data_IF_769809455996
#
_entry.id   IF_769809455996
#
_cell.length_a   1.000
_cell.length_b   1.000
_cell.length_c   1.000
_cell.angle_alpha   90.00
_cell.angle_beta   90.00
_cell.angle_gamma   90.00
#
_symmetry.space_group_name_H-M   'P 1'
#
loop_
_entity.id
_entity.type
_entity.pdbx_description
1 polymer ?
#
# COMPACT_ATOMS: atom_id res chain seq x y z
N UNK A 1 -1.43 -0.48 -8.19
CA UNK A 1 -0.09 -0.92 -7.50
C UNK A 1 1.15 -0.67 -7.91
N UNK A 2 2.35 -0.81 -6.90
CA UNK A 2 3.71 -0.61 -6.66
C UNK A 2 3.93 -1.64 -6.33
N UNK A 3 4.30 -2.69 -6.18
CA UNK A 3 4.45 -3.93 -5.17
C UNK A 3 5.40 -4.86 -6.03
N UNK A 4 5.86 -4.99 -7.06
CA UNK A 4 6.49 -5.77 -7.75
C UNK A 4 5.87 -7.17 -8.20
N UNK A 5 4.07 -7.31 -7.89
CA UNK A 5 3.67 -8.49 -7.60
C UNK A 5 3.70 -9.36 -6.47
N UNK A 6 3.78 -8.92 -5.50
CA UNK A 6 3.72 -9.51 -4.13
C UNK A 6 2.95 -9.61 -3.63
N UNK A 7 3.20 -11.24 -3.08
CA UNK A 7 2.05 -12.52 -3.03
C UNK A 7 0.97 -12.39 -2.03
N UNK A 8 1.45 -11.77 -1.21
CA UNK A 8 0.64 -10.65 0.28
C UNK A 8 -0.02 -9.29 0.08
N UNK A 9 -0.24 -9.73 -1.33
CA UNK A 9 -1.25 -8.21 -2.11
C UNK A 9 -3.29 -8.81 -1.23
N UNK A 10 -3.71 -7.54 -0.43
CA UNK A 10 -5.11 -8.05 -0.29
C UNK A 10 -5.62 -8.17 -1.23
N UNK A 11 -6.81 -9.04 -0.87
CA UNK A 11 -7.86 -9.68 -2.20
C UNK A 11 -8.75 -8.47 -2.75
N UNK A 12 -9.27 -7.44 -1.62
CA UNK A 12 -10.09 -6.25 -1.67
C UNK A 12 -9.79 -4.98 -0.88
N UNK A 13 -9.59 -3.87 -1.34
CA UNK A 13 -9.63 -2.50 -0.91
C UNK A 13 -10.86 -2.40 -0.74
N UNK A 14 -10.60 -1.13 0.68
CA UNK A 14 -12.32 -0.24 0.91
C UNK A 14 -11.72 0.96 0.34
N UNK A 15 -12.85 1.49 -0.55
CA UNK A 15 -12.59 3.12 -1.38
C UNK A 15 -13.60 3.51 -0.80
N UNK A 16 -13.59 4.77 -0.15
CA UNK A 16 -14.45 5.43 0.14
C UNK A 16 -14.64 7.02 -0.24
N UNK A 17 -16.01 7.10 -0.69
CA UNK A 17 -16.13 8.41 -1.29
C UNK A 17 -16.75 9.95 -0.25
N UNK A 18 -16.31 10.86 -0.52
CA UNK A 18 -15.92 11.90 0.53
C UNK A 18 -16.34 12.85 -0.15
N UNK A 19 -18.18 13.99 0.15
CA UNK A 19 -18.19 15.09 0.11
C UNK A 19 -18.24 16.00 1.06
N UNK A 20 -17.31 17.11 0.71
CA UNK A 20 -16.81 17.90 1.85
C UNK A 20 -16.03 17.67 2.67
N UNK A 21 -15.43 16.56 2.81
CA UNK A 21 -14.75 15.57 3.68
C UNK A 21 -15.89 14.92 4.42
N UNK A 22 -16.85 14.21 5.08
CA UNK A 22 -17.44 13.83 4.84
C UNK A 22 -17.39 12.55 4.37
N UNK A 23 -17.81 11.03 4.96
CA UNK A 23 -17.47 9.76 3.55
C UNK A 23 -19.32 9.68 4.22
N UNK A 24 -19.38 9.54 2.26
CA UNK A 24 -20.84 9.42 2.13
C UNK A 24 -21.23 7.93 1.45
N UNK A 25 -20.57 7.52 1.22
CA UNK A 25 -20.50 5.97 0.56
C UNK A 25 -18.84 4.88 0.84
N UNK A 26 -18.67 3.96 0.96
CA UNK A 26 -17.62 2.96 0.71
C UNK A 26 -17.59 1.65 -0.46
N UNK A 27 -16.92 1.83 -0.68
CA UNK A 27 -17.38 0.50 -2.33
C UNK A 27 -15.79 -0.33 -1.82
N UNK A 28 -16.18 -2.19 -2.07
CA UNK A 28 -15.03 -2.70 -2.10
C UNK A 28 -14.58 -3.07 -3.30
N UNK A 29 -13.68 -3.03 -3.73
CA UNK A 29 -12.67 -2.69 -4.63
C UNK A 29 -11.86 -4.45 -5.01
N UNK A 30 -11.93 -4.93 -5.88
CA UNK A 30 -10.97 -6.05 -5.78
C UNK A 30 -10.80 -6.46 -7.23
N UNK A 31 -9.75 -7.66 -7.36
CA UNK A 31 -8.97 -8.14 -8.45
C UNK A 31 -10.30 -8.89 -9.61
N UNK A 32 -11.26 -9.12 -9.22
CA UNK A 32 -12.04 -9.35 -9.65
C UNK A 32 -13.53 -8.16 -10.30
N UNK A 33 -13.30 -6.65 -9.71
CA UNK A 33 -13.69 -5.66 -10.29
C UNK A 33 -12.64 -5.10 -11.31
N UNK A 34 -11.19 -5.73 -11.66
CA UNK A 34 -10.00 -5.13 -12.22
C UNK A 34 -9.72 -3.48 -11.58
N UNK A 35 -10.00 -4.25 -10.23
CA UNK A 35 -9.64 -2.66 -9.10
C UNK A 35 -10.17 -1.25 -9.67
N UNK A 36 -11.34 -1.31 -10.17
CA UNK A 36 -12.29 -0.40 -11.02
C UNK A 36 -12.83 -0.11 -9.63
N UNK A 37 -13.59 1.37 -9.74
CA UNK A 37 -14.99 1.37 -8.87
C UNK A 37 -15.35 2.26 -9.32
N UNK A 38 -16.49 2.80 -9.32
CA UNK A 38 -17.63 3.93 -9.71
C UNK A 38 -18.54 4.14 -8.67
N UNK A 39 -18.98 5.37 -8.40
CA UNK A 39 -20.05 6.05 -7.58
C UNK A 39 -21.07 7.10 -8.64
N UNK A 40 -22.41 6.71 -8.63
CA UNK A 40 -23.24 7.09 -9.27
C UNK A 40 -24.08 8.11 -9.04
N UNK A 41 -24.90 9.22 -9.59
CA UNK A 41 -25.87 9.48 -9.04
C UNK A 41 -25.67 10.48 -8.26
N UNK A 42 -24.33 11.22 -7.93
CA UNK A 42 -24.08 12.24 -7.28
C UNK A 42 -24.19 13.73 -7.07
N UNK A 43 -25.13 14.38 -6.40
CA UNK A 43 -25.59 15.46 -6.52
C UNK A 43 -23.91 16.69 -6.51
N UNK A 44 -24.77 17.51 -7.34
CA UNK A 44 -23.30 18.76 -8.23
C UNK A 44 -23.54 19.90 -7.25
N UNK A 45 -24.80 20.00 -6.57
CA UNK A 45 -24.58 21.13 -5.91
C UNK A 45 -25.67 21.17 -4.76
N UNK A 46 -25.59 21.68 -3.49
CA UNK A 46 -26.44 21.78 -2.47
C UNK A 46 -27.69 22.14 -2.40
N UNK A 47 -28.37 22.38 -1.77
CA UNK A 47 -29.57 22.92 -1.44
C UNK A 47 -29.70 24.87 -1.88
N UNK A 48 -28.57 25.19 -1.41
CA UNK A 48 -28.33 26.41 -1.40
C UNK A 48 -27.26 26.99 -2.96
N UNK A 49 -27.48 26.02 -3.45
CA UNK A 49 -26.72 26.08 -4.84
C UNK A 49 -24.99 26.08 -5.02
N UNK A 50 -24.54 25.70 -3.93
CA UNK A 50 -22.65 25.55 -3.45
C UNK A 50 -22.32 24.16 -4.11
N UNK A 51 -20.89 24.06 -4.91
CA UNK A 51 -21.01 23.04 -5.73
C UNK A 51 -19.75 22.14 -4.23
N UNK A 52 -20.36 20.84 -4.86
CA UNK A 52 -19.80 19.83 -3.52
C UNK A 52 -18.74 19.57 -4.30
N UNK A 53 -17.51 19.72 -3.06
CA UNK A 53 -16.44 18.66 -3.36
C UNK A 53 -16.45 17.16 -3.03
N UNK A 54 -16.00 16.53 -3.84
CA UNK A 54 -15.69 15.01 -3.82
C UNK A 54 -14.52 14.55 -3.93
N UNK A 55 -13.89 14.16 -3.03
CA UNK A 55 -12.92 13.01 -3.32
C UNK A 55 -12.73 11.80 -2.96
N UNK A 56 -11.73 10.92 -2.88
CA UNK A 56 -11.86 9.51 -2.92
C UNK A 56 -10.32 9.37 -1.66
N UNK A 57 -10.76 8.45 -0.66
CA UNK A 57 -9.54 8.02 0.36
C UNK A 57 -10.04 6.18 -0.11
N UNK A 58 -9.14 5.75 0.13
CA UNK A 58 -8.65 4.40 0.47
C UNK A 58 -8.52 4.14 1.96
N UNK A 59 -9.07 3.21 2.36
CA UNK A 59 -8.78 2.82 3.97
C UNK A 59 -7.43 2.08 4.27
N UNK A 60 -6.53 2.38 5.73
CA UNK A 60 -5.22 2.04 5.76
C UNK A 60 -5.31 0.39 5.16
N UNK A 61 -4.01 -0.03 4.59
CA UNK A 61 -3.77 -1.23 4.27
C UNK A 61 -2.47 -1.34 5.25
N UNK A 62 -2.24 -2.54 5.82
CA UNK A 62 -0.87 -3.17 6.30
C UNK A 62 0.06 -3.25 5.43
N UNK A 63 1.83 -2.79 5.37
CA UNK A 63 2.21 -3.05 4.93
C UNK A 63 2.36 -2.24 3.27
N UNK A 64 1.42 -0.41 3.27
CA UNK A 64 1.26 -0.65 2.24
C UNK A 64 1.38 0.79 2.57
N UNK A 65 1.56 2.15 1.81
CA UNK A 65 1.51 3.50 1.55
C UNK A 65 0.78 3.74 0.43
N UNK A 66 -0.61 4.51 0.93
CA UNK A 66 -1.57 4.63 -0.32
C UNK A 66 -1.34 6.50 -1.13
N UNK A 67 -1.49 6.98 -2.09
CA UNK A 67 -1.38 8.07 -2.57
C UNK A 67 -2.48 8.20 -4.34
N UNK A 68 -3.64 8.72 -3.39
CA UNK A 68 -4.42 9.67 -4.23
C UNK A 68 -4.32 10.82 -5.58
N UNK A 69 -4.02 10.78 -5.91
CA UNK A 69 -3.98 11.50 -7.41
C UNK A 69 -5.42 12.16 -8.26
N UNK A 70 -6.36 12.63 -7.93
CA UNK A 70 -7.64 13.07 -8.07
C UNK A 70 -8.60 11.80 -7.88
N UNK A 71 -8.65 10.77 -8.64
CA UNK A 71 -9.36 9.63 -8.43
C UNK A 71 -8.70 8.65 -8.57
N UNK A 72 -7.07 8.63 -8.82
CA UNK A 72 -6.33 7.45 -9.02
C UNK A 72 -5.86 6.85 -7.89
N UNK A 73 -6.32 5.90 -7.40
CA UNK A 73 -4.98 5.56 -5.96
C UNK A 73 -4.25 4.55 -6.14
N UNK A 74 -2.95 4.93 -6.16
CA UNK A 74 -1.42 3.98 -5.94
C UNK A 74 -1.31 3.40 -4.58
N UNK A 75 -1.28 2.06 -4.16
CA UNK A 75 -0.71 1.59 -3.30
C UNK A 75 1.01 1.08 -3.38
N UNK A 76 1.87 1.96 -2.79
CA UNK A 76 3.24 1.33 -2.81
C UNK A 76 3.70 0.60 -1.84
N UNK A 77 3.96 -0.92 -1.96
CA UNK A 77 4.27 -1.94 -0.93
C UNK A 77 5.28 -1.01 -0.04
N UNK A 78 5.06 -0.78 1.65
CA UNK A 78 6.18 -0.26 2.10
C UNK A 78 7.08 -1.63 2.81
N UNK A 79 8.35 -1.84 2.08
CA UNK A 79 8.73 -3.22 2.83
C UNK A 79 9.80 -2.78 4.11
N UNK A 80 9.92 -3.78 4.99
CA UNK A 80 10.67 -4.22 5.43
C UNK A 80 12.26 -4.61 4.87
N UNK A 81 13.25 -3.93 4.46
CA UNK A 81 14.34 -5.14 3.63
C UNK A 81 14.78 -6.00 4.84
N UNK A 82 14.73 -7.25 4.64
CA UNK A 82 15.36 -8.66 5.25
C UNK A 82 16.71 -8.38 4.86
N UNK A 83 18.20 -8.45 5.47
CA UNK A 83 19.51 -8.44 4.88
C UNK A 83 20.09 -9.75 5.64
N UNK A 84 20.23 -11.05 4.69
CA UNK A 84 20.68 -12.24 5.31
C UNK A 84 22.38 -12.70 4.53
N UNK A 85 22.83 -12.91 5.83
CA UNK A 85 23.98 -13.55 5.31
C UNK A 85 24.55 -14.59 6.08
N UNK A 86 25.39 -15.60 5.02
CA UNK A 86 26.03 -16.58 5.06
C UNK A 86 27.63 -16.53 5.77
N UNK A 87 28.52 -16.39 6.70
CA UNK A 87 29.58 -16.60 6.66
C UNK A 87 30.31 -17.83 6.03
N UNK A 88 30.95 -18.26 5.09
CA UNK A 88 31.91 -19.21 4.80
C UNK A 88 33.35 -19.08 4.88
N UNK A 89 33.84 -19.94 5.70
CA UNK A 89 35.70 -20.02 5.99
C UNK A 89 36.08 -20.87 5.01
N UNK A 90 37.10 -20.42 4.06
CA UNK A 90 37.92 -21.24 2.92
C UNK A 90 39.30 -20.90 3.71
N UNK A 91 39.83 -21.86 4.79
CA UNK A 91 40.79 -21.62 5.16
C UNK A 91 41.43 -22.72 5.51
N UNK A 92 41.04 -24.13 4.71
CA UNK A 92 41.54 -25.36 4.93
C UNK A 92 41.24 -26.08 5.99
N UNK A 93 40.30 -25.74 6.37
CA UNK A 93 39.73 -26.71 8.07
C UNK A 93 40.89 -25.96 8.98
N UNK A 94 41.54 -24.56 9.17
CA UNK A 94 42.28 -24.27 10.57
C UNK A 94 41.34 -24.12 11.55
N UNK A 95 42.29 -24.41 12.86
CA UNK A 95 41.33 -24.72 13.98
C UNK A 95 41.84 -22.90 14.82
N UNK A 96 42.22 -22.34 14.41
CA UNK A 96 42.40 -20.87 14.65
C UNK A 96 40.72 -20.11 15.25
N UNK A 97 40.06 -20.57 14.34
CA UNK A 97 38.58 -19.42 13.98
C UNK A 97 38.66 -18.53 15.39
N UNK A 98 38.12 -17.57 15.08
CA UNK A 98 37.34 -16.39 15.49
C UNK A 98 36.04 -17.22 16.49
N UNK A 99 35.91 -17.11 17.55
CA UNK A 99 34.57 -17.76 18.20
C UNK A 99 33.03 -17.00 17.34
N UNK A 100 33.73 -15.56 17.60
CA UNK A 100 32.46 -14.70 16.49
C UNK A 100 33.10 -13.83 15.57
N UNK A 101 32.19 -13.08 14.82
CA UNK A 101 32.24 -12.09 13.57
C UNK A 101 31.60 -10.88 14.07
N UNK A 102 31.69 -10.27 13.87
CA UNK A 102 30.27 -8.70 13.80
C UNK A 102 30.41 -8.40 12.60
N UNK A 103 29.42 -8.05 11.68
CA UNK A 103 29.02 -7.49 10.49
C UNK A 103 28.14 -6.10 10.52
N UNK A 104 28.70 -5.54 9.93
CA UNK A 104 27.59 -4.07 10.05
C UNK A 104 27.38 -3.93 8.63
N UNK A 105 25.94 -3.93 8.15
CA UNK A 105 24.95 -3.12 7.00
C UNK A 105 25.61 -1.90 7.14
N UNK A 106 25.77 -1.57 5.87
CA UNK A 106 25.76 0.23 5.12
C UNK A 106 24.89 0.93 4.91
#
# INVERSE_FOLDING_TARGET
WKDDNATDRPEMIKVDLLQNGTVIATQEVSKATDWKYEFKDLAAYDVNGVAYKYEVKEQPIAGYESKVRGYDITNTKVGETKVEGTKTWNDNNATDRPSTIKVDLL
#
